data_IF_376985469956
#
_entry.id   IF_376985469956
#
_cell.length_a   1.000
_cell.length_b   1.000
_cell.length_c   1.000
_cell.angle_alpha   90.00
_cell.angle_beta   90.00
_cell.angle_gamma   90.00
#
_symmetry.space_group_name_H-M   'P 1'
#
loop_
_entity.id
_entity.type
_entity.pdbx_description
1 polymer ?
#
# COMPACT_ATOMS: atom_id res chain seq x y z
N UNK A 1 44.60 25.30 26.55
CA UNK A 1 44.41 25.51 24.99
C UNK A 1 43.25 24.48 24.26
N UNK A 2 41.80 25.16 24.36
CA UNK A 2 41.28 24.33 23.88
C UNK A 2 41.13 24.31 22.36
N UNK A 3 41.80 23.25 21.77
CA UNK A 3 41.99 23.74 19.88
C UNK A 3 41.00 23.58 19.47
N UNK A 4 40.40 24.41 18.81
CA UNK A 4 39.36 24.51 17.98
C UNK A 4 39.23 23.45 16.94
N UNK A 5 38.35 22.69 16.59
CA UNK A 5 37.85 21.71 15.70
C UNK A 5 38.38 22.65 14.14
N UNK A 6 37.88 23.90 13.95
CA UNK A 6 39.15 24.02 12.80
C UNK A 6 40.24 24.33 12.63
N UNK A 7 40.92 24.73 13.54
CA UNK A 7 42.28 24.68 13.40
C UNK A 7 42.95 22.81 13.63
N UNK A 8 42.62 22.19 14.05
CA UNK A 8 42.72 21.04 13.61
C UNK A 8 42.49 20.43 12.59
N UNK A 9 41.06 20.52 11.67
CA UNK A 9 41.23 20.47 10.23
C UNK A 9 41.87 21.49 8.78
N UNK A 10 42.63 22.50 10.00
CA UNK A 10 43.35 23.07 8.92
C UNK A 10 44.89 22.50 9.14
N UNK A 11 45.53 21.71 9.96
CA UNK A 11 46.50 21.30 10.06
C UNK A 11 46.35 19.89 9.43
N UNK A 12 45.12 19.17 9.27
CA UNK A 12 44.90 18.03 8.72
C UNK A 12 45.29 17.97 6.77
N UNK A 13 44.01 19.62 6.49
CA UNK A 13 44.69 19.28 5.12
C UNK A 13 46.20 20.17 4.84
N UNK A 14 46.79 21.10 5.39
CA UNK A 14 48.04 21.36 5.36
C UNK A 14 49.03 20.02 4.93
N UNK A 15 48.66 18.70 6.08
CA UNK A 15 49.57 17.74 5.66
C UNK A 15 48.97 16.56 4.53
N UNK A 16 47.94 17.01 3.89
CA UNK A 16 47.52 16.07 2.69
C UNK A 16 46.78 14.97 2.93
N UNK A 17 46.52 14.99 4.53
CA UNK A 17 45.92 13.82 4.87
C UNK A 17 44.31 14.00 4.55
N UNK A 18 43.96 15.17 4.17
CA UNK A 18 42.32 15.35 3.77
C UNK A 18 42.05 16.09 2.39
N UNK A 19 41.51 15.43 1.81
CA UNK A 19 40.94 16.21 0.18
C UNK A 19 40.11 16.56 0.86
N UNK A 20 40.51 18.02 -0.23
CA UNK A 20 39.50 19.28 0.17
C UNK A 20 38.10 18.72 -0.24
N UNK A 21 37.91 17.46 -0.82
CA UNK A 21 36.46 17.17 -1.82
C UNK A 21 35.69 16.21 0.03
N UNK A 22 36.65 16.24 0.76
CA UNK A 22 35.77 15.22 2.06
C UNK A 22 34.62 16.41 2.55
N UNK A 23 34.34 17.76 2.73
CA UNK A 23 33.18 18.47 2.62
C UNK A 23 32.35 18.69 1.95
N UNK A 24 32.40 18.21 0.37
CA UNK A 24 31.53 18.13 -0.54
C UNK A 24 31.10 17.15 -0.61
N UNK A 25 31.60 15.62 -0.68
CA UNK A 25 30.84 14.35 -0.14
C UNK A 25 30.79 14.58 1.18
N UNK A 26 30.51 14.86 2.00
CA UNK A 26 30.10 14.96 3.44
C UNK A 26 28.71 15.95 3.79
N UNK A 27 28.05 16.97 2.90
CA UNK A 27 27.11 17.72 2.87
C UNK A 27 25.95 17.24 1.54
N UNK A 28 26.69 16.25 0.66
CA UNK A 28 26.11 16.07 -0.89
C UNK A 28 26.03 14.69 -0.72
N UNK A 29 26.57 13.54 -0.14
CA UNK A 29 26.60 12.27 -0.43
C UNK A 29 26.42 11.19 0.52
N UNK A 30 26.19 12.22 1.66
CA UNK A 30 25.89 11.26 3.28
C UNK A 30 24.43 10.65 3.64
N UNK A 31 23.31 10.48 2.38
CA UNK A 31 22.57 10.22 2.28
C UNK A 31 21.95 8.66 1.18
N UNK A 32 23.34 9.09 0.24
CA UNK A 32 22.74 7.76 -0.60
C UNK A 32 23.87 7.07 -0.57
N UNK A 33 25.21 7.50 -0.68
CA UNK A 33 25.98 5.96 -0.67
C UNK A 33 25.86 5.51 0.51
N UNK A 34 25.77 3.53 0.11
CA UNK A 34 26.00 2.84 0.86
C UNK A 34 24.90 2.23 1.73
N UNK A 35 23.61 2.40 1.61
CA UNK A 35 22.97 1.70 2.54
C UNK A 35 22.50 0.29 2.42
N UNK A 36 23.15 -0.55 2.90
CA UNK A 36 23.06 -1.99 2.19
C UNK A 36 21.71 -2.12 1.69
N UNK A 37 21.60 -3.17 0.71
CA UNK A 37 20.13 -3.70 0.07
C UNK A 37 19.21 -4.24 1.25
N UNK A 38 19.88 -4.89 2.32
CA UNK A 38 19.71 -6.00 2.95
C UNK A 38 19.12 -4.98 4.34
N UNK A 39 19.77 -4.01 4.59
CA UNK A 39 19.13 -3.06 5.93
C UNK A 39 16.99 -2.28 5.20
N UNK A 40 17.84 -1.82 3.68
CA UNK A 40 16.69 -1.30 3.67
C UNK A 40 15.38 -2.58 3.36
N UNK A 41 15.98 -3.21 2.76
CA UNK A 41 14.95 -5.10 3.37
C UNK A 41 14.14 -5.03 4.76
N UNK A 42 14.93 -5.00 5.54
CA UNK A 42 14.71 -5.31 7.05
C UNK A 42 14.12 -4.12 7.83
N UNK A 43 13.97 -2.58 6.86
CA UNK A 43 13.25 -1.15 7.45
C UNK A 43 11.72 -1.82 6.96
N UNK A 44 11.89 -2.17 5.85
CA UNK A 44 10.48 -2.22 5.08
C UNK A 44 9.74 -3.56 5.63
N UNK A 45 10.48 -4.70 5.85
CA UNK A 45 9.77 -5.66 6.86
C UNK A 45 9.48 -5.47 7.98
N UNK A 46 10.04 -4.82 9.01
CA UNK A 46 9.93 -4.12 9.82
C UNK A 46 8.61 -3.19 9.90
N UNK A 47 8.36 -2.44 9.12
CA UNK A 47 7.78 -1.25 9.08
C UNK A 47 6.37 -2.04 8.64
N UNK A 48 5.79 -3.43 7.72
CA UNK A 48 5.26 -4.02 7.49
C UNK A 48 4.68 -4.91 8.78
N UNK A 49 5.37 -5.34 9.50
CA UNK A 49 5.20 -5.91 10.65
C UNK A 49 4.92 -5.23 11.62
N UNK A 50 5.24 -3.51 12.52
CA UNK A 50 4.95 -3.20 13.07
C UNK A 50 3.41 -2.08 12.58
N UNK A 51 3.51 -1.98 11.44
CA UNK A 51 2.25 -1.73 10.12
C UNK A 51 1.08 -2.48 10.71
N UNK A 52 0.90 -3.86 10.61
CA UNK A 52 0.36 -4.98 10.99
C UNK A 52 -0.16 -4.88 12.70
N UNK A 53 0.67 -4.92 13.82
CA UNK A 53 0.69 -4.51 15.23
C UNK A 53 0.17 -3.32 15.28
N UNK A 54 0.50 -2.51 14.58
CA UNK A 54 -0.48 -0.75 15.17
C UNK A 54 -2.25 -1.10 14.40
N UNK A 55 -2.29 -2.12 12.78
CA UNK A 55 -3.40 -1.96 12.47
C UNK A 55 -4.40 -3.17 13.80
N UNK A 56 -4.04 -4.32 14.32
CA UNK A 56 -4.58 -4.57 14.75
C UNK A 56 -4.73 -3.69 16.38
N UNK A 57 -3.80 -3.16 16.93
CA UNK A 57 -4.29 -2.57 18.08
C UNK A 57 -5.22 -1.30 17.64
N UNK A 58 -5.27 -0.66 16.34
CA UNK A 58 -6.20 0.11 16.51
C UNK A 58 -7.52 -0.72 16.28
N UNK A 59 -7.31 -1.89 15.73
CA UNK A 59 -9.03 -2.43 15.71
C UNK A 59 -9.27 -3.08 16.92
N UNK A 60 -8.93 -3.31 17.37
CA UNK A 60 -9.19 -3.60 19.38
C UNK A 60 -9.41 -2.57 19.84
N UNK A 61 -8.63 -1.61 19.69
CA UNK A 61 -9.08 0.06 20.27
C UNK A 61 -10.52 0.31 20.25
N UNK A 62 -10.34 0.42 18.54
CA UNK A 62 -11.73 1.29 18.88
C UNK A 62 -12.94 -0.17 18.11
N UNK A 63 -12.61 -0.85 18.01
CA UNK A 63 -13.58 -2.16 17.85
C UNK A 63 -14.77 -2.01 17.39
N UNK A 64 -15.11 -1.63 16.08
CA UNK A 64 -16.16 -0.65 15.07
C UNK A 64 -16.83 -2.33 15.05
N UNK A 65 -17.96 -1.62 16.07
CA UNK A 65 -19.57 -2.79 16.39
C UNK A 65 -20.20 -2.21 14.86
N UNK A 66 -20.19 -1.39 13.91
CA UNK A 66 -20.48 -1.43 13.31
C UNK A 66 -20.48 -1.16 11.59
N UNK A 67 -20.84 -1.72 10.70
CA UNK A 67 -20.09 -0.97 8.95
C UNK A 67 -19.74 0.26 8.90
N UNK A 68 -20.49 1.55 9.86
CA UNK A 68 -20.21 2.60 9.58
C UNK A 68 -19.31 2.85 10.16
N UNK A 69 -18.47 2.70 11.19
CA UNK A 69 -17.59 2.19 11.83
C UNK A 69 -16.17 1.82 11.46
N UNK A 70 -16.59 0.81 10.42
CA UNK A 70 -15.33 0.25 9.94
C UNK A 70 -15.28 0.87 8.70
N UNK A 71 -16.43 1.88 8.01
CA UNK A 71 -16.31 2.49 6.64
C UNK A 71 -15.86 4.10 6.87
N UNK A 72 -15.73 4.18 8.60
CA UNK A 72 -15.61 5.47 8.90
C UNK A 72 -13.42 5.37 9.00
N UNK A 73 -13.14 4.29 9.84
CA UNK A 73 -11.86 4.24 10.10
C UNK A 73 -11.10 3.77 8.46
N UNK A 74 -12.09 2.56 7.83
CA UNK A 74 -11.00 3.06 6.57
C UNK A 74 -10.61 4.19 5.82
N UNK A 75 -12.17 4.93 5.39
CA UNK A 75 -11.70 6.65 5.07
C UNK A 75 -10.37 7.46 5.31
N UNK A 76 -10.22 7.01 7.03
CA UNK A 76 -9.00 7.83 8.20
C UNK A 76 -8.07 6.73 7.26
N UNK A 77 -7.46 5.86 7.80
CA UNK A 77 -6.79 4.95 6.84
C UNK A 77 -6.25 5.77 5.98
N UNK A 78 -6.82 5.74 5.05
CA UNK A 78 -7.10 5.86 3.42
C UNK A 78 -6.39 7.63 3.68
N UNK A 79 -6.94 8.28 4.23
CA UNK A 79 -6.44 10.14 4.46
C UNK A 79 -5.61 9.75 5.04
N UNK A 80 -5.24 9.11 5.71
CA UNK A 80 -3.44 8.75 6.25
C UNK A 80 -2.53 8.40 5.86
N UNK A 81 -2.53 7.37 4.69
CA UNK A 81 -1.99 6.99 3.66
C UNK A 81 -1.56 8.11 2.75
N UNK A 82 -2.72 8.72 2.21
CA UNK A 82 -1.92 9.24 1.45
C UNK A 82 -1.61 10.78 1.94
N UNK A 83 -2.03 11.56 3.14
CA UNK A 83 -1.01 12.46 3.75
C UNK A 83 0.53 11.86 3.99
N UNK A 84 0.48 10.37 4.44
CA UNK A 84 1.86 10.09 4.81
C UNK A 84 2.60 10.12 2.79
N UNK A 85 2.45 9.22 1.97
CA UNK A 85 2.85 9.85 0.93
C UNK A 85 2.87 11.63 0.00
N UNK A 86 1.97 12.10 0.74
CA UNK A 86 2.91 13.33 0.52
C UNK A 86 3.63 14.20 1.08
N UNK A 87 3.84 13.74 2.68
CA UNK A 87 5.19 14.07 3.30
C UNK A 87 6.37 13.20 3.25
N UNK A 88 5.97 12.29 2.56
CA UNK A 88 7.08 11.67 2.17
C UNK A 88 7.91 12.20 1.06
N UNK A 89 9.48 12.26 0.98
CA UNK A 89 9.97 12.40 0.14
C UNK A 89 11.50 11.84 -0.57
N UNK A 90 12.19 10.64 0.76
CA UNK A 90 12.57 9.67 0.22
C UNK A 90 12.61 8.51 1.21
N UNK A 91 11.65 8.39 2.15
CA UNK A 91 12.06 7.37 3.34
C UNK A 91 11.23 6.05 2.92
N UNK A 92 11.77 5.21 3.41
CA UNK A 92 11.53 3.97 2.42
C UNK A 92 10.56 3.30 3.66
N UNK A 93 10.54 3.55 4.94
CA UNK A 93 9.82 3.68 6.08
C UNK A 93 8.37 3.82 5.82
N UNK A 94 8.34 5.27 5.89
CA UNK A 94 7.12 6.29 5.53
C UNK A 94 6.29 5.71 4.22
N UNK A 95 6.91 5.18 3.39
CA UNK A 95 6.29 4.44 2.12
C UNK A 95 6.06 3.17 2.66
N UNK A 96 6.17 2.24 2.90
CA UNK A 96 5.58 0.88 3.26
C UNK A 96 4.90 1.24 4.16
N UNK A 97 4.35 2.04 5.39
CA UNK A 97 3.90 2.11 6.21
C UNK A 97 2.38 2.63 5.47
N UNK A 98 2.74 3.51 4.58
CA UNK A 98 1.71 4.44 4.03
C UNK A 98 1.18 3.02 2.82
N UNK A 99 1.27 2.39 2.17
CA UNK A 99 1.21 1.02 1.68
C UNK A 99 0.01 0.47 2.69
N UNK A 100 0.48 -0.23 3.66
CA UNK A 100 -0.04 -1.04 4.58
C UNK A 100 -1.48 -0.55 5.42
N UNK A 101 -1.42 0.89 5.53
CA UNK A 101 -2.62 1.96 5.85
C UNK A 101 -3.56 1.97 5.15
N UNK A 102 -3.41 2.04 3.86
CA UNK A 102 -4.05 2.15 2.03
C UNK A 102 -4.43 0.67 2.15
N UNK A 103 -3.89 -0.54 1.88
CA UNK A 103 -4.50 -1.70 2.25
C UNK A 103 -5.38 -2.06 3.34
N UNK A 104 -5.44 -1.51 4.30
CA UNK A 104 -5.98 -1.65 5.72
C UNK A 104 -7.41 -0.68 5.41
N UNK A 105 -7.51 0.75 5.14
CA UNK A 105 -8.52 1.15 4.70
C UNK A 105 -8.99 0.76 3.89
N UNK A 106 -8.41 0.14 2.65
CA UNK A 106 -9.62 -0.39 1.58
C UNK A 106 -10.12 -1.89 1.76
N UNK A 107 -9.88 -2.48 2.52
CA UNK A 107 -10.19 -4.14 3.27
C UNK A 107 -11.27 -3.04 4.40
N UNK A 108 -11.49 -2.19 4.60
CA UNK A 108 -12.16 -1.96 6.10
C UNK A 108 -13.61 -1.50 5.36
N UNK A 109 -13.23 -0.61 4.03
CA UNK A 109 -14.33 -0.13 3.49
C UNK A 109 -14.99 -1.13 2.42
N UNK A 110 -14.12 -2.08 1.96
CA UNK A 110 -14.81 -3.20 1.40
C UNK A 110 -15.51 -3.69 2.41
N UNK A 111 -15.50 -4.05 3.70
CA UNK A 111 -16.24 -4.52 4.39
C UNK A 111 -17.18 -3.88 4.82
N UNK A 112 -17.40 -2.51 4.95
CA UNK A 112 -18.31 -1.63 5.26
C UNK A 112 -19.48 -1.29 3.97
N UNK A 113 -18.96 -1.70 2.92
CA UNK A 113 -19.53 -1.24 1.91
C UNK A 113 -20.40 -2.68 1.77
N UNK A 114 -19.71 -4.26 1.88
CA UNK A 114 -20.85 -5.53 1.24
C UNK A 114 -21.21 -5.73 2.92
N UNK A 115 -21.18 -5.04 3.60
CA UNK A 115 -21.63 -5.64 4.69
C UNK A 115 -22.60 -6.51 4.96
N UNK A 116 -24.00 -5.69 4.18
CA UNK A 116 -25.12 -6.81 3.81
C UNK A 116 -25.73 -7.88 2.63
N UNK A 117 -24.41 -8.08 1.90
CA UNK A 117 -24.08 -8.27 0.69
C UNK A 117 -23.72 -9.82 0.74
N UNK A 118 -24.43 -10.93 0.12
CA UNK A 118 -23.74 -12.44 0.65
C UNK A 118 -23.32 -13.22 -0.42
N UNK A 119 -23.34 -12.41 -1.41
CA UNK A 119 -22.66 -12.59 -2.88
C UNK A 119 -20.90 -12.13 -3.19
N UNK A 120 -20.27 -12.71 -3.53
CA UNK A 120 -18.75 -12.77 -4.36
C UNK A 120 -18.81 -11.58 -5.47
N UNK A 121 -20.13 -11.19 -6.04
CA UNK A 121 -20.09 -10.54 -7.41
C UNK A 121 -20.32 -9.27 -6.83
N UNK A 122 -20.72 -8.56 -5.72
CA UNK A 122 -21.33 -7.30 -5.22
C UNK A 122 -19.79 -6.90 -4.82
N UNK A 123 -19.14 -7.88 -4.35
CA UNK A 123 -17.69 -7.25 -3.55
C UNK A 123 -16.58 -7.26 -4.69
N UNK A 124 -16.24 -8.10 -5.89
CA UNK A 124 -15.91 -7.85 -6.85
C UNK A 124 -15.79 -6.47 -7.33
N UNK A 125 -17.18 -6.00 -8.16
CA UNK A 125 -17.52 -4.95 -8.55
C UNK A 125 -17.16 -4.09 -8.20
N UNK A 126 -17.50 -3.94 -6.34
CA UNK A 126 -17.24 -2.77 -5.49
C UNK A 126 -15.41 -2.32 -5.24
N UNK A 127 -14.97 -3.76 -5.09
CA UNK A 127 -13.40 -3.78 -5.49
C UNK A 127 -12.78 -2.98 -6.57
N UNK A 128 -13.44 -3.72 -8.16
CA UNK A 128 -13.07 -2.80 -9.26
C UNK A 128 -13.21 -1.37 -9.32
N UNK A 129 -13.95 -0.97 -8.77
CA UNK A 129 -14.38 0.55 -8.75
C UNK A 129 -13.65 1.29 -7.86
N UNK A 130 -13.55 1.08 -6.25
CA UNK A 130 -12.29 1.57 -5.77
C UNK A 130 -11.09 1.14 -6.05
N UNK A 131 -10.93 0.12 -6.76
CA UNK A 131 -9.18 -0.03 -7.14
C UNK A 131 -8.96 1.31 -8.36
N UNK A 132 -10.24 1.47 -9.18
CA UNK A 132 -10.15 2.19 -10.24
C UNK A 132 -9.91 3.52 -9.86
N UNK A 133 -10.59 4.13 -8.76
CA UNK A 133 -10.33 5.42 -8.37
C UNK A 133 -9.01 5.44 -7.71
N UNK A 134 -8.74 4.91 -6.94
CA UNK A 134 -7.45 4.80 -6.50
C UNK A 134 -6.16 4.66 -7.51
N UNK A 135 -6.37 4.14 -8.76
CA UNK A 135 -4.74 4.14 -9.45
C UNK A 135 -5.39 5.84 -10.35
N UNK A 136 -6.30 6.47 -10.41
CA UNK A 136 -6.53 7.82 -10.87
C UNK A 136 -6.10 8.86 -9.97
N UNK A 137 -6.48 8.56 -8.91
CA UNK A 137 -6.46 9.28 -7.63
C UNK A 137 -5.06 9.40 -7.02
N UNK A 138 -4.76 8.49 -6.87
CA UNK A 138 -3.06 8.16 -6.37
C UNK A 138 -1.84 9.11 -7.21
N UNK A 139 -0.61 9.76 -6.63
CA UNK A 139 0.00 10.30 -7.14
C UNK A 139 1.26 9.18 -7.38
N UNK A 140 1.48 8.38 -6.32
CA UNK A 140 2.84 7.76 -5.93
C UNK A 140 2.36 6.55 -7.29
N UNK A 141 3.53 5.88 -7.95
CA UNK A 141 3.56 5.29 -9.15
C UNK A 141 3.46 4.04 -7.92
N UNK A 142 4.04 3.54 -7.07
CA UNK A 142 4.26 2.11 -6.55
C UNK A 142 2.52 1.98 -6.22
N UNK A 143 1.91 2.45 -5.45
CA UNK A 143 0.43 2.22 -5.06
C UNK A 143 -0.64 2.37 -6.78
N UNK A 144 -0.21 3.20 -7.76
CA UNK A 144 -0.52 3.09 -8.97
C UNK A 144 -0.61 1.74 -9.32
N UNK A 145 0.39 1.08 -9.13
CA UNK A 145 1.14 0.02 -9.83
C UNK A 145 0.52 -0.86 -9.12
N UNK A 146 0.26 -1.19 -8.04
CA UNK A 146 -0.71 -1.98 -7.23
C UNK A 146 -2.15 -1.78 -7.38
N UNK A 147 -2.25 -0.94 -7.19
CA UNK A 147 -3.82 -0.38 -7.76
C UNK A 147 -4.22 -1.17 -9.21
N UNK A 148 -3.30 -0.70 -10.20
CA UNK A 148 -3.66 -1.87 -11.19
C UNK A 148 -3.59 -3.01 -11.72
N UNK A 149 -2.78 -4.11 -10.69
CA UNK A 149 -2.95 -4.98 -10.62
C UNK A 149 -4.11 -5.43 -9.36
N UNK A 150 -4.65 -5.03 -8.65
CA UNK A 150 -5.70 -5.56 -7.84
C UNK A 150 -6.98 -5.05 -8.70
N UNK A 151 -7.14 -4.36 -9.89
CA UNK A 151 -8.07 -4.04 -10.55
C UNK A 151 -8.38 -5.02 -11.37
N UNK A 152 -7.23 -5.39 -11.84
CA UNK A 152 -6.86 -6.33 -12.98
C UNK A 152 -7.96 -7.99 -12.43
N UNK A 153 -7.34 -8.06 -10.62
CA UNK A 153 -7.83 -9.26 -10.07
C UNK A 153 -9.16 -8.85 -10.23
N UNK A 154 -9.65 -8.18 -9.73
CA UNK A 154 -11.25 -7.50 -9.29
C UNK A 154 -12.14 -7.77 -10.62
N UNK A 155 -11.49 -7.08 -12.12
CA UNK A 155 -12.35 -7.09 -13.35
C UNK A 155 -12.07 -9.24 -13.61
N UNK A 156 -11.22 -9.70 -13.28
CA UNK A 156 -11.20 -11.55 -13.83
C UNK A 156 -11.89 -11.73 -12.67
N UNK A 157 -12.19 -11.59 -11.75
CA UNK A 157 -13.45 -12.08 -10.78
C UNK A 157 -14.85 -11.78 -11.20
N UNK A 158 -15.23 -10.30 -11.40
CA UNK A 158 -16.38 -10.13 -11.67
C UNK A 158 -16.47 -10.60 -13.30
N UNK A 159 -16.14 -10.63 -14.10
CA UNK A 159 -16.15 -11.49 -15.08
C UNK A 159 -16.51 -12.88 -15.22
N UNK A 160 -15.75 -13.51 -13.92
CA UNK A 160 -15.93 -15.22 -13.82
C UNK A 160 -17.05 -15.08 -12.61
N UNK A 161 -17.39 -14.59 -12.04
CA UNK A 161 -19.11 -14.40 -11.04
C UNK A 161 -19.76 -14.16 -12.25
N UNK A 162 -19.67 -13.07 -12.94
CA UNK A 162 -20.56 -12.64 -13.33
C UNK A 162 -21.09 -13.59 -14.45
N UNK A 163 -20.54 -14.62 -15.35
CA UNK A 163 -20.34 -15.16 -16.56
C UNK A 163 -20.88 -16.82 -16.16
N UNK A 164 -19.93 -17.36 -14.95
CA UNK A 164 -20.10 -18.63 -14.60
C UNK A 164 -20.35 -19.22 -13.30
N UNK A 165 -21.35 -18.17 -12.35
CA UNK A 165 -21.89 -18.27 -11.20
C UNK A 165 -20.90 -18.39 -10.28
N UNK A 166 -21.75 -17.95 -9.16
CA UNK A 166 -20.83 -18.22 -7.86
C UNK A 166 -20.59 -20.02 -7.60
N UNK A 167 -19.24 -19.95 -6.91
CA UNK A 167 -19.19 -21.24 -6.70
C UNK A 167 -20.04 -21.48 -5.30
N UNK A 168 -20.28 -23.05 -5.59
CA UNK A 168 -21.74 -23.70 -4.89
C UNK A 168 -21.40 -23.83 -3.01
N UNK A 169 -19.87 -23.20 -2.83
CA UNK A 169 -19.91 -22.96 -1.42
C UNK A 169 -20.02 -22.41 -1.10
N UNK A 170 -20.98 -20.84 -1.38
CA UNK A 170 -21.54 -20.02 -0.19
C UNK A 170 -23.06 -20.00 -0.49
N UNK A 171 -23.47 -20.08 -1.92
CA UNK A 171 -24.69 -19.56 -1.85
C UNK A 171 -25.55 -20.89 -2.34
N UNK A 172 -26.53 -21.49 -1.63
CA UNK A 172 -27.52 -22.42 -2.17
C UNK A 172 -28.35 -22.17 -3.09
N UNK A 173 -28.28 -23.46 -3.87
CA UNK A 173 -29.25 -23.56 -5.11
C UNK A 173 -29.32 -22.32 -5.95
N UNK A 174 -28.44 -22.27 -7.14
CA UNK A 174 -28.88 -21.48 -8.47
C UNK A 174 -28.74 -23.13 -9.60
N UNK A 175 -29.35 -23.52 -10.39
CA UNK A 175 -29.35 -24.18 -11.55
C UNK A 175 -28.43 -23.54 -12.48
N UNK A 176 -27.29 -24.24 -12.75
CA UNK A 176 -26.07 -24.11 -13.80
C UNK A 176 -26.80 -24.25 -15.03
N UNK A 177 -27.95 -23.51 -15.72
CA UNK A 177 -28.43 -23.49 -16.85
C UNK A 177 -26.98 -22.34 -17.66
N UNK A 178 -25.74 -22.94 -17.41
CA UNK A 178 -24.90 -22.43 -18.70
C UNK A 178 -25.44 -22.37 -20.03
N UNK A 179 -25.87 -21.56 -20.51
CA UNK A 179 -26.24 -21.28 -21.73
C UNK A 179 -24.73 -20.75 -22.67
N UNK A 180 -24.55 -21.74 -23.66
CA UNK A 180 -23.93 -21.54 -24.86
C UNK A 180 -23.61 -20.44 -25.37
N UNK A 181 -24.00 -19.36 -25.20
CA UNK A 181 -24.00 -17.94 -25.53
C UNK A 181 -23.16 -16.87 -24.34
N UNK A 182 -23.08 -17.58 -23.38
CA UNK A 182 -22.44 -17.36 -21.79
C UNK A 182 -20.62 -17.88 -22.01
N UNK A 183 -20.53 -19.31 -22.47
CA UNK A 183 -19.02 -19.67 -22.77
C UNK A 183 -19.09 -18.78 -24.28
N UNK A 184 -19.08 -18.45 -25.80
CA UNK A 184 -18.84 -17.52 -26.54
C UNK A 184 -18.52 -16.29 -25.95
N UNK A 185 -19.06 -15.88 -25.11
CA UNK A 185 -19.18 -14.49 -24.62
C UNK A 185 -17.78 -14.34 -23.79
N UNK A 186 -17.00 -15.10 -22.86
CA UNK A 186 -15.68 -15.47 -22.42
C UNK A 186 -14.72 -15.79 -23.33
N UNK A 187 -14.50 -16.01 -24.73
CA UNK A 187 -13.71 -15.92 -25.70
C UNK A 187 -13.25 -14.56 -26.12
N UNK A 188 -14.73 -13.94 -26.15
CA UNK A 188 -14.69 -12.28 -26.98
C UNK A 188 -13.88 -11.15 -26.46
N UNK A 189 -13.81 -11.49 -24.93
CA UNK A 189 -12.81 -10.51 -23.73
C UNK A 189 -11.97 -11.17 -23.47
#
# INVERSE_FOLDING_TARGET
>A
MTTQPQDLLHALRSRGLVAADLRAAETADASHLDRPWYIGLLLGVSGWLAGFFLLGFVAMLFQPDTATAAGIAGAVLLAAAWGLFKADRDGAFLTQLALALSIAGQCLLLFAVNHHDRGMTPIAVSALLMQGLLAVAMPNPLQRALSAFFATIAWALTVRFTLFGEPRFWGGEREIVAALGQSLAGWAL
#
